data_IF_919489212883
#
_entry.id   IF_919489212883
#
_cell.length_a   1.000
_cell.length_b   1.000
_cell.length_c   1.000
_cell.angle_alpha   90.00
_cell.angle_beta   90.00
_cell.angle_gamma   90.00
#
_symmetry.space_group_name_H-M   'P 1'
#
loop_
_entity.id
_entity.type
_entity.pdbx_description
1 polymer ?
#
# COMPACT_ATOMS: atom_id res chain seq x y z
N UNK A 1 -61.81 26.12 -13.51
CA UNK A 1 -60.85 25.02 -13.50
C UNK A 1 -59.82 25.45 -13.17
N UNK A 2 -58.98 25.49 -11.87
CA UNK A 2 -57.73 25.66 -11.03
C UNK A 2 -57.21 24.19 -10.12
N UNK A 3 -56.31 23.79 -10.92
CA UNK A 3 -55.44 22.23 -10.51
C UNK A 3 -55.16 22.65 -9.18
N UNK A 4 -55.35 21.84 -8.50
CA UNK A 4 -55.25 21.10 -7.15
C UNK A 4 -53.63 20.76 -6.75
N UNK A 5 -52.59 21.31 -6.40
CA UNK A 5 -51.29 21.24 -6.28
C UNK A 5 -51.21 19.96 -4.85
N UNK A 6 -50.95 18.80 -5.07
CA UNK A 6 -50.74 17.72 -4.21
C UNK A 6 -49.29 17.91 -3.76
N UNK A 7 -48.97 18.53 -2.52
CA UNK A 7 -47.55 18.16 -2.02
C UNK A 7 -47.50 16.60 -1.54
N UNK A 8 -46.81 15.99 -2.01
CA UNK A 8 -46.21 14.53 -1.61
C UNK A 8 -45.47 14.77 -1.10
N UNK A 9 -45.69 14.31 0.43
CA UNK A 9 -44.66 15.06 1.75
C UNK A 9 -43.90 13.65 1.38
N UNK A 10 -42.53 13.44 1.57
CA UNK A 10 -41.64 12.53 1.67
C UNK A 10 -41.39 12.15 2.73
N UNK A 11 -41.51 10.78 3.23
CA UNK A 11 -41.59 10.15 4.53
C UNK A 11 -40.31 9.52 4.58
N UNK A 12 -39.18 10.29 4.72
CA UNK A 12 -37.58 9.53 4.88
C UNK A 12 -38.00 8.73 6.38
N UNK A 13 -37.96 7.60 5.94
CA UNK A 13 -37.76 6.13 7.03
C UNK A 13 -36.47 6.38 7.02
N UNK A 14 -36.07 6.45 7.88
CA UNK A 14 -34.54 6.56 8.85
C UNK A 14 -34.35 5.37 9.08
N UNK A 15 -33.69 4.06 7.80
CA UNK A 15 -32.94 3.44 8.34
C UNK A 15 -32.04 3.18 9.15
N UNK A 16 -32.43 2.99 10.28
CA UNK A 16 -31.33 2.02 11.57
C UNK A 16 -30.46 1.47 10.98
N UNK A 17 -28.87 1.81 10.65
CA UNK A 17 -28.39 1.12 10.52
C UNK A 17 -27.63 0.18 11.58
N UNK A 18 -27.31 -1.03 11.13
CA UNK A 18 -26.97 -1.75 12.25
C UNK A 18 -25.96 -1.33 13.12
N UNK A 19 -25.91 -1.40 14.34
CA UNK A 19 -24.86 -1.35 15.18
C UNK A 19 -23.78 -1.61 15.05
N UNK A 20 -23.52 -2.67 14.45
CA UNK A 20 -21.86 -3.47 13.96
C UNK A 20 -21.20 -2.84 13.41
N UNK A 21 -20.81 -1.78 13.56
CA UNK A 21 -19.61 -0.97 12.75
C UNK A 21 -19.85 0.50 13.42
N UNK A 22 -19.58 0.47 14.47
CA UNK A 22 -19.41 1.67 15.20
C UNK A 22 -18.06 2.36 15.00
N UNK A 23 -17.04 0.90 15.32
CA UNK A 23 -15.10 1.56 15.71
C UNK A 23 -14.89 2.42 14.37
N UNK A 24 -15.52 2.06 13.16
CA UNK A 24 -14.53 2.29 12.19
C UNK A 24 -15.37 3.91 11.42
N UNK A 25 -16.48 3.37 11.15
CA UNK A 25 -17.65 4.80 10.52
C UNK A 25 -17.06 6.09 11.09
N UNK A 26 -16.30 6.15 12.33
CA UNK A 26 -15.92 7.36 12.35
C UNK A 26 -14.60 8.12 12.03
N UNK A 27 -14.60 9.06 11.44
CA UNK A 27 -13.15 9.71 11.05
C UNK A 27 -12.57 10.32 12.10
N UNK A 28 -13.11 10.26 13.02
CA UNK A 28 -12.61 11.10 14.65
C UNK A 28 -11.49 10.86 15.04
N UNK A 29 -10.34 10.80 15.60
CA UNK A 29 -9.18 10.05 15.95
C UNK A 29 -10.14 9.34 17.44
N UNK A 30 -10.18 8.30 17.72
CA UNK A 30 -10.45 7.53 19.22
C UNK A 30 -9.23 7.76 20.33
N UNK A 31 -9.63 8.32 21.23
CA UNK A 31 -8.80 8.48 22.43
C UNK A 31 -9.14 7.59 23.48
N UNK A 32 -7.70 6.88 23.95
CA UNK A 32 -8.12 5.29 24.37
C UNK A 32 -6.94 5.41 25.40
N UNK A 33 -6.95 4.86 26.72
CA UNK A 33 -6.07 4.21 27.58
C UNK A 33 -6.21 2.47 27.56
N UNK A 34 -4.67 2.10 27.17
CA UNK A 34 -4.47 1.00 26.94
C UNK A 34 -2.98 0.61 28.78
N UNK A 35 -3.78 -0.22 29.27
CA UNK A 35 -3.24 -0.56 30.42
C UNK A 35 -3.25 -2.10 30.45
N UNK A 36 -1.45 -2.73 30.91
CA UNK A 36 -1.55 -3.44 30.66
C UNK A 36 0.26 -4.08 31.00
N UNK A 37 0.82 -5.02 31.29
CA UNK A 37 2.17 -4.95 31.78
C UNK A 37 3.00 -5.38 30.37
N UNK A 38 2.79 -4.22 29.36
CA UNK A 38 3.62 -4.15 28.30
C UNK A 38 5.09 -4.82 27.66
N UNK A 39 5.89 -4.31 28.42
CA UNK A 39 7.24 -4.65 28.68
C UNK A 39 7.71 -6.28 28.97
N UNK A 40 6.50 -6.63 29.79
CA UNK A 40 6.30 -7.97 30.14
C UNK A 40 6.01 -8.85 28.57
N UNK A 41 5.27 -8.32 27.78
CA UNK A 41 4.67 -8.74 26.67
C UNK A 41 6.01 -8.65 25.60
N UNK A 42 6.81 -7.58 25.51
CA UNK A 42 7.56 -7.70 24.79
C UNK A 42 9.13 -8.20 24.61
N UNK A 43 9.17 -9.02 26.40
CA UNK A 43 10.21 -9.82 26.46
C UNK A 43 9.67 -11.11 26.46
N UNK A 44 8.65 -11.50 26.78
CA UNK A 44 8.06 -13.01 26.40
C UNK A 44 8.18 -13.23 24.69
N UNK A 45 7.43 -12.72 24.00
CA UNK A 45 7.58 -12.36 22.59
C UNK A 45 8.93 -12.88 22.19
N UNK A 46 9.99 -12.48 22.45
CA UNK A 46 11.05 -12.87 22.00
C UNK A 46 11.66 -14.19 22.47
N UNK A 47 10.72 -15.20 23.15
CA UNK A 47 10.98 -16.88 23.67
C UNK A 47 9.70 -17.14 23.30
N UNK A 48 8.83 -16.78 23.15
CA UNK A 48 7.59 -17.43 22.60
C UNK A 48 6.67 -16.48 21.76
N UNK A 49 6.64 -16.88 20.43
CA UNK A 49 5.77 -15.90 19.59
C UNK A 49 4.49 -15.73 19.63
N UNK A 50 4.02 -16.77 20.72
CA UNK A 50 2.41 -17.06 21.09
C UNK A 50 2.13 -15.93 22.75
N UNK A 51 3.43 -15.53 23.09
CA UNK A 51 2.77 -14.79 24.40
C UNK A 51 1.90 -13.69 24.51
N UNK A 52 1.06 -13.54 25.24
CA UNK A 52 -0.38 -12.82 25.41
C UNK A 52 -0.26 -12.58 26.86
N UNK A 53 -0.37 -10.85 26.93
CA UNK A 53 -1.17 -10.89 28.26
C UNK A 53 -2.26 -9.84 28.23
N UNK A 54 -3.21 -10.23 29.33
CA UNK A 54 -4.52 -9.22 29.63
C UNK A 54 -4.29 -7.73 30.37
N UNK A 55 -4.82 -7.08 30.04
CA UNK A 55 -5.38 -5.64 30.66
C UNK A 55 -6.34 -5.06 30.32
N UNK A 56 -6.73 -3.79 30.24
CA UNK A 56 -7.78 -3.14 30.15
C UNK A 56 -7.20 -1.65 29.19
N UNK A 57 -8.53 -1.87 28.09
CA UNK A 57 -8.99 -0.72 27.08
C UNK A 57 -10.17 0.68 27.92
N UNK A 58 -9.94 1.89 27.86
CA UNK A 58 -10.65 2.87 28.74
C UNK A 58 -10.73 3.66 27.30
N UNK A 59 -11.90 4.30 27.25
CA UNK A 59 -12.24 5.33 26.18
C UNK A 59 -13.32 6.22 26.48
N UNK A 60 -14.10 7.85 25.80
CA UNK A 60 -15.29 8.04 26.29
C UNK A 60 -16.14 7.78 25.07
N UNK A 61 -17.00 7.63 25.16
CA UNK A 61 -17.97 7.30 23.75
C UNK A 61 -18.78 8.38 23.25
N UNK A 62 -19.61 8.29 22.74
CA UNK A 62 -19.86 9.79 21.84
C UNK A 62 -21.23 10.37 22.74
N UNK A 63 -21.59 9.69 24.06
CA UNK A 63 -22.24 10.74 25.25
C UNK A 63 -21.04 11.12 26.60
N UNK A 64 -20.10 10.90 25.93
CA UNK A 64 -18.82 11.45 27.11
C UNK A 64 -18.71 10.50 28.02
N UNK A 65 -19.34 9.63 27.93
CA UNK A 65 -18.96 8.39 29.27
C UNK A 65 -17.84 7.35 29.15
N UNK A 66 -17.07 7.64 30.42
CA UNK A 66 -16.36 6.20 30.78
C UNK A 66 -16.95 5.07 30.71
N UNK A 67 -16.08 4.42 29.16
CA UNK A 67 -15.95 2.83 28.80
C UNK A 67 -14.72 2.12 29.54
N UNK A 68 -14.99 0.91 30.39
CA UNK A 68 -13.83 -0.24 30.61
C UNK A 68 -14.13 -1.61 29.71
N UNK A 69 -13.19 -1.69 29.35
CA UNK A 69 -13.33 -3.47 28.66
C UNK A 69 -12.06 -4.17 29.48
N UNK A 70 -12.46 -4.89 30.22
CA UNK A 70 -11.68 -5.47 31.07
C UNK A 70 -11.21 -6.72 30.32
N UNK A 71 -10.47 -7.64 30.88
CA UNK A 71 -9.84 -9.26 30.08
C UNK A 71 -9.55 -9.06 28.65
N UNK A 72 -8.93 -7.46 27.93
CA UNK A 72 -8.50 -7.52 26.69
C UNK A 72 -7.33 -8.91 27.10
N UNK A 73 -6.97 -9.49 26.06
CA UNK A 73 -5.83 -10.22 25.45
C UNK A 73 -5.14 -9.65 24.64
N UNK A 74 -3.67 -9.31 24.62
CA UNK A 74 -2.74 -8.60 23.93
C UNK A 74 -1.71 -9.28 23.65
N UNK A 75 -1.18 -8.92 22.19
CA UNK A 75 -0.20 -9.39 21.68
C UNK A 75 0.26 -9.24 20.95
N UNK A 76 1.66 -9.11 20.14
CA UNK A 76 2.85 -8.11 19.59
C UNK A 76 2.37 -9.06 18.14
N UNK A 77 2.27 -8.60 16.96
CA UNK A 77 2.02 -8.68 15.69
C UNK A 77 3.20 -8.24 14.62
N UNK A 78 3.03 -8.61 13.53
CA UNK A 78 3.77 -8.66 12.23
C UNK A 78 5.06 -8.60 11.76
N UNK A 79 5.72 -9.43 11.08
CA UNK A 79 6.61 -10.04 10.96
C UNK A 79 8.45 -9.66 11.12
N UNK A 80 8.33 -8.38 10.61
CA UNK A 80 9.99 -7.52 10.92
C UNK A 80 8.89 -6.29 12.15
N UNK A 81 8.27 -6.02 12.46
CA UNK A 81 8.20 -5.01 13.41
C UNK A 81 7.80 -6.05 14.65
N UNK A 82 8.49 -7.11 15.18
CA UNK A 82 8.81 -7.90 16.10
C UNK A 82 10.08 -7.66 16.83
N UNK A 83 10.98 -7.53 15.36
CA UNK A 83 12.21 -7.53 16.16
C UNK A 83 12.58 -5.88 16.16
N UNK A 84 13.10 -5.91 17.42
CA UNK A 84 13.49 -4.64 18.16
C UNK A 84 14.50 -3.61 17.37
N UNK A 85 15.58 -4.03 16.67
CA UNK A 85 15.90 -3.17 15.32
C UNK A 85 15.24 -3.08 14.54
N UNK A 86 13.76 -3.23 14.60
CA UNK A 86 12.86 -2.27 13.48
C UNK A 86 11.92 -1.59 14.39
N UNK A 87 11.20 -1.92 15.11
CA UNK A 87 10.54 -1.27 16.04
C UNK A 87 10.82 -2.04 17.93
N UNK A 88 10.93 -0.60 18.55
CA UNK A 88 11.40 -0.68 20.19
C UNK A 88 9.82 -0.81 20.09
N UNK A 89 9.20 -0.47 19.75
CA UNK A 89 7.64 -0.46 20.49
C UNK A 89 6.85 -1.34 19.53
N UNK A 90 6.41 -2.35 19.64
CA UNK A 90 6.11 -3.04 18.02
C UNK A 90 4.74 -3.11 18.09
N UNK A 91 3.82 -3.76 17.04
CA UNK A 91 2.82 -3.47 16.76
C UNK A 91 1.44 -4.69 17.25
N UNK A 92 0.60 -4.20 18.11
CA UNK A 92 0.00 -4.88 18.89
C UNK A 92 -1.80 -5.49 18.15
N UNK A 93 -1.58 -6.63 18.49
CA UNK A 93 -3.20 -7.21 18.53
C UNK A 93 -3.97 -7.12 19.75
N UNK A 94 -5.21 -6.48 19.64
CA UNK A 94 -6.08 -6.67 20.67
C UNK A 94 -7.12 -7.76 20.22
N UNK A 95 -7.55 -8.72 21.13
CA UNK A 95 -8.34 -10.15 20.98
C UNK A 95 -9.45 -9.74 22.36
N UNK A 96 -10.33 -9.51 22.10
CA UNK A 96 -11.89 -9.23 22.45
C UNK A 96 -12.98 -10.27 22.71
N UNK A 97 -12.22 -11.61 22.36
CA UNK A 97 -13.01 -12.97 23.03
C UNK A 97 -14.05 -13.33 24.47
N UNK A 98 -12.70 -12.56 25.15
CA UNK A 98 -12.71 -12.86 26.26
C UNK A 98 -12.89 -11.97 27.14
N UNK A 99 -13.05 -10.78 26.36
CA UNK A 99 -13.80 -9.40 27.04
C UNK A 99 -15.21 -8.16 27.35
N UNK A 100 -15.36 -7.76 28.08
CA UNK A 100 -16.60 -7.30 28.36
C UNK A 100 -17.24 -6.17 27.45
N UNK A 101 -16.98 -6.53 25.69
CA UNK A 101 -16.72 -5.09 24.79
C UNK A 101 -18.37 -5.12 24.35
N UNK A 102 -19.27 -5.91 25.21
CA UNK A 102 -20.98 -6.20 24.31
C UNK A 102 -21.74 -4.69 24.37
N UNK A 103 -21.17 -3.88 25.28
CA UNK A 103 -21.73 -2.40 24.70
C UNK A 103 -21.02 -1.30 24.68
N UNK A 104 -19.91 -1.70 24.00
CA UNK A 104 -18.69 -0.90 23.73
C UNK A 104 -18.83 -0.52 22.02
N UNK A 105 -18.03 0.73 21.98
CA UNK A 105 -17.33 0.77 20.10
C UNK A 105 -17.15 -0.51 19.54
N UNK A 106 -16.57 -1.32 20.66
CA UNK A 106 -15.92 -2.34 19.96
C UNK A 106 -16.96 -3.79 19.72
N UNK A 107 -17.80 -3.49 20.34
CA UNK A 107 -18.91 -4.47 20.54
C UNK A 107 -19.04 -4.66 18.62
N UNK A 108 -19.44 -6.44 18.74
CA UNK A 108 -19.19 -7.26 17.34
C UNK A 108 -17.48 -7.52 16.45
N UNK A 109 -16.49 -6.70 17.11
CA UNK A 109 -15.09 -6.96 17.00
C UNK A 109 -14.69 -8.35 17.74
N UNK A 110 -14.20 -9.56 17.38
CA UNK A 110 -13.49 -10.30 17.85
C UNK A 110 -12.05 -9.70 17.85
N UNK A 111 -11.43 -8.81 17.19
CA UNK A 111 -9.95 -8.28 17.02
C UNK A 111 -9.71 -7.20 16.60
N UNK A 112 -9.09 -6.74 17.11
CA UNK A 112 -8.34 -5.35 16.77
C UNK A 112 -7.01 -5.37 16.62
N UNK A 113 -6.63 -4.73 15.54
CA UNK A 113 -5.08 -4.30 14.76
C UNK A 113 -4.69 -3.07 15.16
N UNK A 114 -3.23 -2.81 16.41
CA UNK A 114 -3.62 -1.52 16.47
C UNK A 114 -1.34 -1.19 15.74
N UNK A 115 -1.42 -0.38 14.50
CA UNK A 115 -0.21 -0.23 13.78
C UNK A 115 0.32 1.14 15.10
N UNK A 116 1.53 0.66 15.89
CA UNK A 116 1.62 1.92 17.11
C UNK A 116 2.98 2.29 16.49
N UNK A 117 3.42 3.36 17.48
CA UNK A 117 4.51 4.09 16.68
C UNK A 117 5.34 4.11 16.28
N UNK A 118 6.31 2.23 16.45
CA UNK A 118 7.25 1.56 16.20
C UNK A 118 8.43 2.03 17.06
N UNK A 119 8.61 3.25 17.40
CA UNK A 119 9.45 3.77 18.25
C UNK A 119 9.51 5.71 17.94
N UNK A 120 10.65 6.16 18.33
CA UNK A 120 11.01 7.25 18.75
C UNK A 120 12.46 8.08 17.70
N UNK A 121 11.98 7.66 16.77
CA UNK A 121 13.39 8.03 16.34
C UNK A 121 12.44 9.76 15.74
N UNK A 122 13.73 10.20 14.79
CA UNK A 122 13.12 11.58 14.59
C UNK A 122 12.68 11.69 14.06
N UNK A 123 11.81 13.16 13.65
CA UNK A 123 10.95 13.14 11.59
C UNK A 123 11.43 13.21 10.45
N UNK A 124 11.23 12.08 9.85
CA UNK A 124 11.69 12.11 8.36
C UNK A 124 12.53 11.00 8.63
N UNK A 125 13.04 10.21 10.22
CA UNK A 125 14.41 9.68 9.89
C UNK A 125 13.69 7.37 9.71
N UNK A 126 14.75 7.14 8.96
CA UNK A 126 14.08 5.66 8.35
C UNK A 126 14.97 4.63 8.80
N UNK A 127 14.57 3.66 9.70
CA UNK A 127 14.77 2.34 10.02
C UNK A 127 16.17 1.66 8.74
N UNK A 128 17.08 1.53 9.05
CA UNK A 128 18.64 1.39 8.17
C UNK A 128 18.09 0.07 7.16
N UNK A 129 17.41 -0.73 7.42
CA UNK A 129 16.78 -2.12 6.72
C UNK A 129 15.95 -1.84 5.95
N UNK A 130 14.92 -1.76 6.65
CA UNK A 130 13.63 -1.85 5.56
C UNK A 130 13.43 -0.55 5.42
N UNK A 131 13.49 0.47 5.95
CA UNK A 131 13.27 2.03 5.77
C UNK A 131 12.17 2.29 6.35
N UNK A 132 11.84 2.05 7.47
CA UNK A 132 10.24 2.39 8.53
C UNK A 132 10.35 3.54 8.75
N UNK A 133 9.60 4.32 9.05
CA UNK A 133 9.40 5.64 9.51
C UNK A 133 8.74 5.35 11.35
N UNK A 134 9.67 4.94 12.31
CA UNK A 134 9.68 4.73 13.15
C UNK A 134 9.36 5.92 14.29
N UNK A 135 8.33 6.63 14.15
CA UNK A 135 7.64 7.41 15.35
C UNK A 135 5.80 8.01 15.04
N UNK A 136 5.45 8.14 15.89
CA UNK A 136 4.47 8.43 15.89
C UNK A 136 3.59 9.48 14.83
N UNK A 137 4.29 9.61 13.74
CA UNK A 137 3.44 10.40 12.73
C UNK A 137 3.10 8.97 11.64
N UNK A 138 3.88 7.89 11.70
CA UNK A 138 3.77 6.97 10.80
C UNK A 138 2.51 5.96 10.90
N UNK A 139 1.37 6.03 12.28
CA UNK A 139 0.41 5.37 11.83
C UNK A 139 -0.46 6.28 11.56
N UNK A 140 -0.60 7.93 11.54
CA UNK A 140 -1.31 8.65 10.80
C UNK A 140 -1.52 8.53 9.54
N UNK A 141 -0.33 8.47 9.06
CA UNK A 141 0.17 8.44 7.29
C UNK A 141 -0.60 7.16 6.88
N UNK A 142 -0.32 5.96 7.66
CA UNK A 142 -0.63 4.68 6.92
C UNK A 142 -2.02 4.44 7.22
N UNK A 143 -3.23 5.27 7.98
CA UNK A 143 -4.31 5.41 8.72
C UNK A 143 -4.90 6.20 7.21
N UNK A 144 -4.81 7.18 6.74
CA UNK A 144 -4.77 7.97 5.54
C UNK A 144 -4.40 6.91 4.28
N UNK A 145 -3.52 6.33 3.95
CA UNK A 145 -3.61 5.25 2.93
C UNK A 145 -4.51 4.49 2.91
N UNK A 146 -4.84 3.68 4.05
CA UNK A 146 -6.68 3.04 3.84
C UNK A 146 -7.81 3.43 3.78
N UNK A 147 -7.85 5.02 3.90
CA UNK A 147 -8.84 6.02 3.83
C UNK A 147 -8.93 6.44 1.90
N UNK A 148 -7.82 6.77 2.09
CA UNK A 148 -7.64 6.99 0.23
C UNK A 148 -8.00 5.70 -0.77
N UNK A 149 -7.59 4.58 -0.35
CA UNK A 149 -7.87 3.44 -1.03
C UNK A 149 -9.22 3.43 -0.80
N UNK A 150 -9.72 3.45 0.08
CA UNK A 150 -11.24 3.19 -0.11
C UNK A 150 -11.82 4.09 -0.24
N UNK A 151 -11.71 5.57 -0.53
CA UNK A 151 -12.19 6.41 -1.60
C UNK A 151 -12.43 6.45 -2.60
N UNK A 152 -11.30 5.59 -3.52
CA UNK A 152 -11.19 5.66 -4.67
C UNK A 152 -11.89 3.97 -5.41
N UNK A 153 -12.05 3.28 -3.79
CA UNK A 153 -12.72 2.20 -4.21
C UNK A 153 -12.04 0.46 -4.60
N UNK A 154 -10.63 0.85 -3.64
CA UNK A 154 -10.35 -0.21 -3.57
C UNK A 154 -10.29 -1.37 -2.26
N UNK A 155 -10.48 -2.55 -2.64
CA UNK A 155 -10.68 -3.49 -1.13
C UNK A 155 -9.47 -3.21 -0.37
N UNK A 156 -9.74 -2.99 0.75
CA UNK A 156 -8.60 -2.68 2.04
C UNK A 156 -8.98 -2.78 3.29
N UNK A 157 -8.64 -2.92 4.41
CA UNK A 157 -9.25 -2.18 5.89
C UNK A 157 -9.24 -1.16 6.41
N UNK A 158 -10.63 -1.82 7.08
CA UNK A 158 -11.04 -0.09 7.59
C UNK A 158 -9.95 0.26 8.70
N UNK A 159 -9.56 1.70 8.56
CA UNK A 159 -9.45 1.91 9.46
C UNK A 159 -9.72 3.12 10.67
N UNK A 160 -8.92 3.48 11.73
CA UNK A 160 -9.25 4.94 12.70
C UNK A 160 -7.87 4.85 13.24
N UNK A 161 -7.44 6.37 13.39
CA UNK A 161 -6.72 7.29 14.11
C UNK A 161 -7.03 7.21 15.23
N UNK A 162 -6.25 6.72 16.02
CA UNK A 162 -6.39 6.47 17.24
C UNK A 162 -5.20 7.38 17.97
N UNK A 163 -5.31 8.23 20.00
CA UNK A 163 -4.23 8.69 20.37
C UNK A 163 -4.40 7.41 21.48
N UNK A 164 -2.96 6.83 21.96
CA UNK A 164 -3.16 6.15 22.33
C UNK A 164 -2.07 6.29 23.57
N UNK A 165 -2.98 6.36 25.23
CA UNK A 165 -2.30 6.32 26.41
C UNK A 165 -1.54 5.17 27.06
N UNK A 166 -0.81 4.83 26.44
CA UNK A 166 0.23 3.17 27.38
C UNK A 166 0.27 3.45 28.76
N UNK A 167 -0.39 2.37 29.85
CA UNK A 167 0.12 2.41 31.02
C UNK A 167 0.88 1.05 31.06
N UNK A 168 2.13 1.14 31.53
CA UNK A 168 2.41 -0.64 31.77
C UNK A 168 2.57 -0.10 33.64
N UNK A 169 1.54 -1.14 34.64
CA UNK A 169 1.99 -0.95 35.74
C UNK A 169 3.07 -1.31 36.29
N UNK A 170 3.85 -2.12 35.59
CA UNK A 170 4.92 -2.68 35.72
C UNK A 170 6.44 -2.32 35.40
N UNK A 171 6.45 -0.97 35.17
CA UNK A 171 7.27 -0.52 34.42
C UNK A 171 7.54 1.16 34.62
N UNK A 172 8.47 1.93 34.32
CA UNK A 172 8.74 3.24 35.13
C UNK A 172 7.82 3.55 35.60
N UNK A 173 7.31 3.11 36.77
CA UNK A 173 6.79 3.62 37.88
C UNK A 173 4.96 4.20 37.43
N UNK A 174 4.67 3.32 36.32
CA UNK A 174 3.17 3.54 35.91
C UNK A 174 2.97 4.74 34.74
N UNK A 175 4.16 5.43 34.58
CA UNK A 175 4.23 6.36 33.61
C UNK A 175 3.28 6.47 32.74
N UNK A 176 2.30 7.14 31.96
CA UNK A 176 1.77 7.03 30.44
C UNK A 176 2.53 7.35 29.69
N UNK A 177 2.80 7.07 28.60
CA UNK A 177 3.11 7.22 27.55
C UNK A 177 1.94 7.58 26.26
N UNK A 178 2.15 8.87 26.03
CA UNK A 178 0.98 8.59 24.65
C UNK A 178 1.61 9.15 23.74
N UNK A 179 0.83 8.21 22.67
CA UNK A 179 0.97 8.10 21.31
C UNK A 179 0.49 8.30 20.23
N UNK A 180 0.28 8.74 18.88
CA UNK A 180 -0.97 8.10 17.74
C UNK A 180 -0.61 6.96 17.59
N UNK A 181 -1.74 6.04 17.28
CA UNK A 181 -1.51 5.08 16.38
C UNK A 181 -2.88 4.63 15.22
N UNK A 182 -2.85 3.88 14.52
CA UNK A 182 -3.99 3.25 14.04
C UNK A 182 -5.14 1.97 14.42
N UNK A 183 -5.93 2.19 14.83
CA UNK A 183 -6.92 1.23 14.81
C UNK A 183 -6.83 0.55 13.27
N UNK A 184 -6.87 -0.74 13.29
CA UNK A 184 -7.03 -1.59 11.94
C UNK A 184 -8.12 -2.72 12.14
N UNK A 185 -8.87 -2.84 10.84
CA UNK A 185 -10.05 -4.31 11.19
C UNK A 185 -9.12 -5.33 10.88
N UNK A 186 -9.52 -6.62 11.39
CA UNK A 186 -8.73 -7.75 11.32
C UNK A 186 -9.48 -8.00 10.11
N UNK A 187 -8.67 -9.37 9.09
CA UNK A 187 -9.36 -9.77 7.94
C UNK A 187 -10.74 -10.56 7.95
N UNK A 188 -10.50 -11.53 9.57
CA UNK A 188 -11.89 -11.97 9.60
C UNK A 188 -12.89 -11.10 9.57
N UNK A 189 -12.96 -9.90 10.08
CA UNK A 189 -14.21 -8.97 9.95
C UNK A 189 -14.42 -8.34 8.43
N UNK A 190 -12.94 -8.46 7.59
CA UNK A 190 -13.04 -7.69 6.47
C UNK A 190 -13.90 -8.89 5.69
N UNK A 191 -13.67 -10.39 5.89
CA UNK A 191 -14.31 -11.36 5.44
C UNK A 191 -15.64 -11.25 5.23
N UNK A 192 -16.26 -10.89 6.67
CA UNK A 192 -17.51 -10.72 6.57
C UNK A 192 -17.94 -9.87 6.06
N UNK A 193 -17.44 -8.25 6.03
CA UNK A 193 -17.64 -7.01 5.20
C UNK A 193 -17.74 -7.23 4.02
N UNK A 194 -17.11 -8.10 3.29
CA UNK A 194 -17.08 -8.35 2.01
C UNK A 194 -17.79 -9.62 1.58
N UNK A 195 -18.55 -10.34 2.60
CA UNK A 195 -19.21 -11.32 1.99
C UNK A 195 -18.34 -12.60 1.77
N UNK A 196 -17.25 -12.48 2.09
CA UNK A 196 -15.89 -14.04 1.96
C UNK A 196 -16.27 -14.69 2.75
N UNK A 197 -16.10 -16.44 2.38
CA UNK A 197 -16.57 -17.28 2.98
C UNK A 197 -15.16 -17.47 3.84
N UNK A 198 -13.86 -16.90 3.89
CA UNK A 198 -12.62 -16.85 4.01
C UNK A 198 -11.83 -16.72 3.34
N UNK A 199 -10.14 -17.01 3.95
CA UNK A 199 -9.34 -16.57 2.80
C UNK A 199 -8.93 -17.94 2.20
N UNK A 200 -8.70 -17.24 0.75
CA UNK A 200 -7.35 -18.71 -0.02
C UNK A 200 -6.24 -18.51 0.68
N UNK A 201 -5.57 -19.10 1.20
CA UNK A 201 -4.42 -19.64 1.84
C UNK A 201 -2.99 -18.92 0.66
N UNK A 202 -1.95 -18.73 1.16
CA UNK A 202 -0.71 -18.64 0.08
C UNK A 202 -0.47 -19.96 -0.75
N UNK A 203 -0.41 -21.00 0.06
CA UNK A 203 -0.32 -22.10 -0.67
C UNK A 203 -1.18 -22.82 -1.83
N UNK A 204 -2.57 -22.44 -1.34
CA UNK A 204 -4.15 -22.34 -2.39
C UNK A 204 -3.73 -21.23 -3.54
N UNK A 205 -2.98 -20.35 -3.14
CA UNK A 205 -3.48 -19.43 -4.27
C UNK A 205 -3.07 -19.88 -5.57
N UNK A 206 -1.78 -19.97 -5.92
CA UNK A 206 -1.34 -20.35 -7.01
C UNK A 206 -0.76 -18.86 -7.98
N UNK A 207 -1.97 -18.19 -9.10
CA UNK A 207 -1.62 -16.79 -9.44
C UNK A 207 -3.48 -15.99 -9.50
N UNK A 208 -2.85 -14.60 -9.69
CA UNK A 208 -3.90 -13.77 -9.76
C UNK A 208 -4.85 -14.35 -11.06
N UNK A 209 -3.94 -14.29 -12.34
CA UNK A 209 -4.84 -14.63 -13.93
C UNK A 209 -5.68 -15.96 -13.38
N UNK A 210 -5.56 -16.89 -12.61
CA UNK A 210 -6.60 -17.58 -12.41
C UNK A 210 -8.08 -17.51 -11.41
N UNK A 211 -7.31 -16.73 -10.17
CA UNK A 211 -8.21 -16.08 -8.73
C UNK A 211 -8.71 -15.21 -8.89
N UNK A 212 -8.21 -13.78 -9.78
CA UNK A 212 -8.90 -12.57 -9.70
C UNK A 212 -9.33 -12.44 -11.19
N UNK A 213 -10.23 -11.47 -11.33
CA UNK A 213 -10.82 -11.00 -12.35
C UNK A 213 -9.50 -9.70 -13.11
N UNK A 214 -9.43 -9.57 -14.67
CA UNK A 214 -8.18 -9.06 -15.18
C UNK A 214 -8.65 -7.36 -13.50
N UNK A 215 -9.98 -7.15 -13.74
CA UNK A 215 -10.53 -5.89 -13.41
C UNK A 215 -10.21 -5.68 -11.77
N UNK A 216 -10.09 -6.07 -11.62
CA UNK A 216 -9.56 -6.72 -10.00
C UNK A 216 -8.27 -6.58 -9.81
N UNK A 217 -7.40 -7.46 -10.18
CA UNK A 217 -6.07 -7.18 -10.66
C UNK A 217 -5.57 -5.81 -10.59
N UNK A 218 -5.84 -5.22 -11.85
CA UNK A 218 -5.74 -3.91 -12.57
C UNK A 218 -5.55 -2.82 -10.93
N UNK A 219 -7.13 -3.01 -10.82
CA UNK A 219 -7.64 -1.87 -9.74
C UNK A 219 -6.62 -2.07 -8.67
N UNK A 220 -5.77 -3.29 -8.22
CA UNK A 220 -4.83 -3.62 -7.20
C UNK A 220 -3.67 -2.90 -7.69
N UNK A 221 -3.38 -3.21 -8.56
CA UNK A 221 -1.50 -2.36 -9.14
C UNK A 221 -1.95 -1.30 -9.19
N UNK A 222 -3.00 -0.72 -9.71
CA UNK A 222 -3.05 0.65 -10.04
C UNK A 222 -2.71 1.91 -8.99
N UNK A 223 -3.22 1.06 -7.51
CA UNK A 223 -3.57 1.16 -6.21
C UNK A 223 -2.20 1.25 -5.32
N UNK A 224 -1.34 0.42 -5.48
CA UNK A 224 0.04 0.19 -5.71
C UNK A 224 1.08 1.67 -5.72
N UNK A 225 0.78 1.45 -7.18
CA UNK A 225 1.47 2.17 -8.14
C UNK A 225 0.96 4.18 -7.40
N UNK A 226 -0.41 4.12 -7.11
CA UNK A 226 -0.87 5.14 -6.63
C UNK A 226 0.09 5.54 -5.20
N UNK A 227 0.04 4.99 -4.41
CA UNK A 227 0.26 4.91 -2.90
C UNK A 227 2.04 4.64 -2.63
N UNK A 228 2.61 4.29 -3.94
CA UNK A 228 4.20 4.11 -3.95
C UNK A 228 4.46 2.96 -3.09
N UNK A 229 4.01 1.99 -3.08
CA UNK A 229 4.24 0.91 -2.65
C UNK A 229 4.79 0.07 -3.15
N UNK A 230 5.80 -0.61 -2.51
CA UNK A 230 6.82 -2.08 -3.22
C UNK A 230 6.80 -2.93 -2.19
N UNK A 231 6.10 -2.71 -0.83
CA UNK A 231 6.25 -3.69 -0.20
C UNK A 231 4.67 -4.85 -0.45
N UNK A 232 4.86 -5.35 -1.10
CA UNK A 232 3.63 -6.10 -1.81
C UNK A 232 4.66 -7.03 -2.79
N UNK A 233 3.51 -8.14 -2.71
CA UNK A 233 4.12 -9.07 -3.84
C UNK A 233 2.63 -9.97 -4.27
N UNK A 234 2.58 -9.99 -5.82
CA UNK A 234 1.58 -10.86 -6.24
C UNK A 234 1.93 -11.91 -7.73
N UNK A 235 2.07 -13.01 -7.59
CA UNK A 235 2.33 -14.18 -8.79
C UNK A 235 1.55 -13.75 -10.10
N UNK A 236 1.44 -12.62 -10.92
CA UNK A 236 0.44 -12.87 -11.94
C UNK A 236 0.25 -14.14 -12.90
N UNK A 237 0.95 -14.93 -13.28
CA UNK A 237 1.12 -16.52 -13.90
C UNK A 237 2.17 -17.04 -12.97
N UNK A 238 1.89 -18.64 -13.07
CA UNK A 238 2.81 -20.01 -12.39
C UNK A 238 4.51 -19.04 -12.41
N UNK A 239 5.09 -18.49 -13.30
CA UNK A 239 6.76 -17.93 -13.74
C UNK A 239 6.81 -16.83 -13.31
N UNK A 240 5.70 -15.77 -13.08
CA UNK A 240 6.05 -14.83 -12.55
C UNK A 240 6.81 -15.01 -10.98
N UNK A 241 7.85 -14.35 -11.42
CA UNK A 241 8.89 -13.77 -10.14
C UNK A 241 8.99 -12.45 -10.13
N UNK A 242 8.39 -11.27 -10.27
CA UNK A 242 8.51 -9.97 -10.19
C UNK A 242 8.43 -9.72 -8.47
N UNK A 243 8.94 -9.76 -8.22
CA UNK A 243 9.32 -8.99 -6.20
C UNK A 243 8.94 -9.93 -5.49
N UNK A 244 8.20 -11.14 -6.24
CA UNK A 244 7.56 -12.59 -5.42
C UNK A 244 9.13 -13.68 -5.03
N UNK A 245 8.73 -13.79 -4.07
CA UNK A 245 9.80 -15.90 -3.84
C UNK A 245 8.98 -16.63 -4.71
N UNK A 246 9.57 -18.14 -4.60
CA UNK A 246 9.08 -18.97 -4.63
C UNK A 246 8.34 -19.77 -3.98
N UNK A 247 7.90 -19.16 -2.65
CA UNK A 247 7.49 -19.41 -1.29
C UNK A 247 6.29 -18.61 -0.73
N UNK A 248 5.92 -17.36 -1.67
CA UNK A 248 5.24 -16.17 -1.62
C UNK A 248 4.65 -16.36 -2.49
N UNK A 249 3.51 -16.74 -2.71
CA UNK A 249 3.07 -16.03 -4.31
C UNK A 249 2.03 -15.08 -4.26
N UNK A 250 1.45 -14.35 -2.99
CA UNK A 250 1.19 -13.05 -2.76
C UNK A 250 1.65 -12.81 -1.41
N UNK A 251 1.84 -11.65 -1.27
CA UNK A 251 2.33 -10.82 0.42
C UNK A 251 2.11 -9.71 0.21
N UNK A 252 1.64 -9.18 1.73
CA UNK A 252 0.76 -8.08 2.07
C UNK A 252 -0.81 -7.77 1.36
N UNK A 253 -0.97 -9.01 0.54
CA UNK A 253 -2.25 -8.33 -0.43
C UNK A 253 -3.04 -10.44 0.38
N UNK A 254 -4.34 -9.68 0.57
CA UNK A 254 -5.21 -11.27 1.01
C UNK A 254 -6.56 -11.72 -0.04
N UNK A 255 -6.10 -12.96 -0.39
CA UNK A 255 -7.42 -13.23 -1.33
C UNK A 255 -8.34 -13.71 -0.84
N UNK A 256 -9.74 -13.06 -0.58
CA UNK A 256 -11.01 -13.12 -0.34
C UNK A 256 -11.72 -14.25 -0.98
N UNK A 257 -12.05 -15.65 -0.27
CA UNK A 257 -12.75 -16.25 -1.46
C UNK A 257 -14.50 -15.72 -1.54
N UNK A 258 -14.41 -15.87 -2.88
CA UNK A 258 -15.75 -15.69 -3.54
C UNK A 258 -16.46 -16.73 -3.53
N UNK A 259 -15.91 -17.88 -2.85
CA UNK A 259 -17.13 -19.15 -3.19
C UNK A 259 -17.18 -19.60 -4.31
N UNK A 260 -16.55 -19.22 -5.66
CA UNK A 260 -17.24 -20.46 -6.51
C UNK A 260 -14.97 -20.54 -7.27
N UNK A 261 -14.28 -20.36 -6.46
CA UNK A 261 -12.76 -20.78 -6.90
C UNK A 261 -12.02 -19.30 -7.52
N UNK A 262 -12.54 -18.21 -7.72
CA UNK A 262 -12.44 -17.12 -7.43
C UNK A 262 -12.07 -15.93 -6.35
N UNK A 263 -11.38 -14.88 -6.14
CA UNK A 263 -11.08 -14.31 -5.05
C UNK A 263 -11.45 -12.99 -5.09
N UNK A 264 -11.30 -11.87 -4.07
CA UNK A 264 -11.68 -10.46 -4.71
C UNK A 264 -10.12 -10.28 -3.65
N UNK A 265 -9.01 -9.32 -4.50
CA UNK A 265 -8.05 -8.79 -3.56
C UNK A 265 -8.22 -7.71 -2.69
N UNK A 266 -7.88 -7.87 -1.24
CA UNK A 266 -7.90 -6.68 -0.27
C UNK A 266 -6.05 -6.63 -0.02
N UNK A 267 -5.86 -5.40 -0.24
CA UNK A 267 -4.28 -4.65 -0.35
C UNK A 267 -4.46 -4.38 1.51
N UNK A 268 -3.13 -4.81 2.18
CA UNK A 268 -3.02 -4.45 3.50
C UNK A 268 -1.50 -4.02 3.93
N UNK A 269 -1.36 -3.51 5.02
CA UNK A 269 0.43 -3.34 5.52
C UNK A 269 0.93 -2.23 4.47
N UNK A 270 0.38 -0.94 4.97
CA UNK A 270 1.24 -0.02 4.04
C UNK A 270 2.19 1.00 5.03
N UNK A 271 2.70 0.46 5.76
CA UNK A 271 3.58 1.00 6.60
C UNK A 271 4.79 1.29 6.10
N UNK A 272 5.18 0.76 4.90
CA UNK A 272 6.70 0.87 3.77
C UNK A 272 6.28 1.75 3.14
N UNK A 273 4.76 1.83 2.70
CA UNK A 273 4.33 2.68 1.18
C UNK A 273 5.26 3.66 1.10
N UNK A 274 5.68 3.81 0.03
CA UNK A 274 5.93 5.29 -0.27
C UNK A 274 5.48 6.83 0.16
N UNK A 275 3.78 6.87 0.19
CA UNK A 275 3.14 7.79 0.92
C UNK A 275 3.48 8.06 2.18
N UNK A 276 3.98 6.91 2.84
CA UNK A 276 3.49 6.67 4.25
C UNK A 276 5.79 7.33 5.16
N UNK A 277 6.62 6.81 4.10
CA UNK A 277 7.92 6.66 4.01
C UNK A 277 8.52 7.90 3.55
N UNK A 278 7.85 8.27 2.62
CA UNK A 278 8.05 9.78 1.79
C UNK A 278 9.03 8.81 0.65
N UNK A 279 10.58 8.03 0.89
CA UNK A 279 11.35 7.47 -0.09
C UNK A 279 11.61 6.07 0.27
N UNK A 280 12.52 5.11 -0.52
CA UNK A 280 13.09 3.67 -0.10
C UNK A 280 14.23 3.89 -0.37
N UNK A 281 14.35 3.15 0.98
CA UNK A 281 16.46 2.83 0.77
C UNK A 281 17.17 2.47 -0.14
N UNK A 282 16.34 1.46 -1.17
CA UNK A 282 16.75 0.49 -2.49
C UNK A 282 16.35 1.39 -3.28
N UNK A 283 16.13 2.61 -3.46
CA UNK A 283 15.65 3.13 -4.68
C UNK A 283 16.70 2.97 -5.77
N UNK A 284 18.14 3.76 -5.57
CA UNK A 284 19.33 3.67 -5.78
C UNK A 284 19.85 2.33 -6.84
N UNK A 285 18.96 1.68 -5.95
CA UNK A 285 19.46 -0.08 -6.22
C UNK A 285 19.17 -0.17 -7.21
N UNK A 286 17.99 0.06 -7.94
CA UNK A 286 17.01 -0.16 -9.05
C UNK A 286 16.89 0.75 -9.48
N UNK A 287 17.15 2.13 -9.17
CA UNK A 287 16.62 3.36 -10.35
C UNK A 287 17.29 4.41 -10.52
N UNK A 288 17.26 5.13 -11.19
CA UNK A 288 17.69 6.35 -11.56
C UNK A 288 16.77 7.54 -11.44
N UNK A 289 17.05 8.80 -10.81
CA UNK A 289 15.68 9.66 -11.38
C UNK A 289 15.66 10.50 -12.21
N UNK A 290 17.13 10.24 -12.94
CA UNK A 290 17.27 10.58 -14.41
C UNK A 290 15.88 10.09 -15.50
N UNK A 291 16.03 8.88 -15.22
CA UNK A 291 14.36 8.17 -15.69
C UNK A 291 13.33 8.96 -15.81
N UNK A 292 13.02 9.79 -15.11
CA UNK A 292 12.04 10.80 -15.08
C UNK A 292 11.99 12.52 -15.36
N UNK A 293 11.54 13.09 -16.13
CA UNK A 293 11.81 14.24 -17.00
C UNK A 293 11.64 15.20 -15.12
N UNK A 294 10.80 15.17 -14.23
CA UNK A 294 10.96 16.00 -13.13
C UNK A 294 12.20 15.75 -12.28
N UNK A 295 12.95 14.17 -12.77
CA UNK A 295 13.79 14.20 -11.67
C UNK A 295 13.81 13.97 -10.74
N UNK A 296 12.40 13.41 -10.12
CA UNK A 296 12.09 13.26 -8.91
C UNK A 296 12.30 11.30 -8.32
N UNK A 297 12.56 10.99 -7.09
CA UNK A 297 12.08 9.21 -7.04
C UNK A 297 11.02 9.13 -7.05
N UNK A 298 10.06 10.17 -6.42
CA UNK A 298 8.93 9.59 -6.39
C UNK A 298 7.76 9.34 -7.80
N UNK A 299 7.86 10.74 -8.51
CA UNK A 299 7.74 9.75 -10.13
C UNK A 299 8.66 8.81 -10.28
N UNK A 300 9.65 8.31 -10.60
CA UNK A 300 10.21 7.42 -11.09
C UNK A 300 9.39 6.28 -10.70
N UNK A 301 9.54 6.04 -9.09
CA UNK A 301 8.42 4.97 -8.40
C UNK A 301 7.13 4.97 -9.17
N UNK A 302 6.27 5.75 -8.77
CA UNK A 302 4.80 5.69 -9.53
C UNK A 302 4.92 5.26 -10.91
N UNK A 303 5.74 6.18 -11.84
CA UNK A 303 6.34 5.71 -13.47
C UNK A 303 5.95 3.85 -13.34
N UNK A 304 7.57 4.13 -12.59
CA UNK A 304 7.63 2.72 -12.98
C UNK A 304 6.22 1.28 -12.89
N UNK A 305 6.14 1.51 -10.92
CA UNK A 305 4.35 0.55 -11.23
C UNK A 305 3.75 1.06 -12.21
N UNK A 306 3.12 2.11 -12.69
CA UNK A 306 1.77 2.40 -13.56
C UNK A 306 2.38 1.93 -14.77
N UNK A 307 3.45 1.45 -15.35
CA UNK A 307 3.94 1.11 -16.72
C UNK A 307 4.30 -0.35 -16.30
N UNK A 308 4.61 -0.92 -15.46
CA UNK A 308 4.47 -2.43 -15.51
C UNK A 308 3.19 -2.88 -15.43
N UNK A 309 1.88 -2.20 -15.53
CA UNK A 309 0.99 -2.56 -16.10
C UNK A 309 0.56 -3.08 -17.07
N UNK A 310 1.22 -2.44 -18.25
CA UNK A 310 1.22 -2.74 -19.32
C UNK A 310 1.64 -4.33 -19.90
N UNK A 311 2.56 -5.06 -18.98
CA UNK A 311 3.75 -5.77 -19.68
C UNK A 311 2.09 -6.87 -18.58
N UNK A 312 1.13 -6.54 -18.25
CA UNK A 312 0.54 -7.47 -17.24
C UNK A 312 -0.79 -7.73 -17.71
N UNK A 313 -1.81 -6.98 -18.49
CA UNK A 313 -3.08 -6.14 -19.09
C UNK A 313 -3.19 -5.96 -20.45
N UNK A 314 -4.21 -6.69 -21.17
CA UNK A 314 -4.58 -5.70 -22.94
C UNK A 314 -5.29 -4.19 -22.32
N UNK A 315 -5.47 -3.20 -23.13
CA UNK A 315 -5.43 -1.60 -23.52
C UNK A 315 -6.71 -1.46 -22.60
N UNK A 316 -7.90 -2.28 -23.20
CA UNK A 316 -9.37 -1.90 -22.85
C UNK A 316 -9.37 -2.43 -21.16
N UNK A 317 -8.66 -3.14 -20.44
CA UNK A 317 -8.72 -3.18 -19.17
C UNK A 317 -7.79 -2.20 -18.76
N UNK A 318 -6.58 -1.86 -19.12
CA UNK A 318 -6.03 -0.36 -18.64
C UNK A 318 -6.80 0.37 -19.01
N UNK A 319 -7.49 0.88 -19.87
CA UNK A 319 -8.02 2.22 -19.97
C UNK A 319 -9.62 2.04 -19.07
N UNK A 320 -9.81 1.15 -18.56
CA UNK A 320 -11.10 0.84 -18.08
C UNK A 320 -10.21 1.28 -16.57
N UNK A 321 -9.16 0.81 -15.87
CA UNK A 321 -8.71 1.31 -14.56
C UNK A 321 -8.13 2.86 -14.40
N UNK A 322 -7.57 3.13 -15.52
CA UNK A 322 -6.83 4.18 -15.83
C UNK A 322 -8.63 5.46 -15.66
N UNK A 323 -9.53 4.79 -16.37
CA UNK A 323 -11.19 5.60 -16.41
C UNK A 323 -11.75 5.97 -14.86
N UNK A 324 -11.55 4.46 -14.16
CA UNK A 324 -12.19 4.42 -13.07
C UNK A 324 -11.21 5.08 -11.85
N UNK A 325 -10.11 5.33 -11.70
CA UNK A 325 -9.25 5.88 -11.47
C UNK A 325 -9.16 7.34 -11.43
N UNK A 326 -9.20 8.18 -12.39
CA UNK A 326 -9.86 9.40 -12.78
C UNK A 326 -10.32 9.88 -12.40
N UNK A 327 -11.15 9.31 -12.45
CA UNK A 327 -12.87 9.52 -12.06
C UNK A 327 -13.15 10.05 -10.86
N UNK A 328 -12.22 9.38 -9.87
CA UNK A 328 -11.99 9.46 -8.32
C UNK A 328 -11.01 10.71 -8.01
N UNK A 329 -9.99 11.31 -8.93
CA UNK A 329 -9.11 12.05 -8.72
C UNK A 329 -9.66 13.69 -7.77
N UNK A 330 -10.60 13.98 -8.01
CA UNK A 330 -11.27 15.16 -6.75
C UNK A 330 -11.30 14.44 -5.49
N UNK A 331 -11.81 13.60 -5.52
CA UNK A 331 -12.29 12.73 -4.33
C UNK A 331 -10.72 12.32 -2.82
N UNK A 332 -9.99 11.84 -4.17
CA UNK A 332 -8.28 11.80 -3.39
C UNK A 332 -8.07 12.23 -2.61
N UNK A 333 -7.86 13.80 -3.55
CA UNK A 333 -7.20 15.33 -3.52
C UNK A 333 -8.46 16.01 -2.26
N UNK A 334 -9.17 15.71 -1.96
CA UNK A 334 -10.22 16.53 -0.95
C UNK A 334 -9.99 15.28 0.02
N UNK A 335 -10.12 14.38 0.17
CA UNK A 335 -9.26 13.28 1.38
C UNK A 335 -8.32 13.52 1.55
N UNK A 336 -6.99 13.84 1.25
CA UNK A 336 -6.18 14.12 1.39
C UNK A 336 -5.53 15.79 2.37
N UNK A 337 -6.28 16.33 1.54
CA UNK A 337 -6.97 18.10 2.42
C UNK A 337 -7.66 17.89 4.09
N UNK A 338 -8.71 16.76 4.30
CA UNK A 338 -9.45 16.53 4.86
C UNK A 338 -8.40 15.79 6.56
N UNK A 339 -7.33 15.35 5.39
CA UNK A 339 -6.58 14.22 6.40
C UNK A 339 -6.03 14.92 7.43
N UNK A 340 -5.39 13.72 8.69
CA UNK A 340 -5.13 14.84 9.93
C UNK A 340 -3.55 14.18 9.83
N UNK A 341 -2.84 14.97 8.67
CA UNK A 341 -1.40 14.74 8.52
C UNK A 341 -0.53 15.36 9.19
N UNK A 342 0.58 15.19 9.44
CA UNK A 342 1.60 16.24 9.57
C UNK A 342 1.93 16.89 8.13
N UNK A 343 2.65 18.02 8.24
CA UNK A 343 3.02 18.89 7.00
C UNK A 343 3.59 18.07 5.70
N UNK A 344 4.77 17.22 6.40
CA UNK A 344 5.79 16.71 5.36
C UNK A 344 4.76 15.23 4.86
N UNK A 345 4.10 14.57 5.75
CA UNK A 345 3.28 13.41 5.46
C UNK A 345 2.37 14.53 4.25
N UNK A 346 1.38 15.20 4.33
CA UNK A 346 0.99 16.21 3.78
C UNK A 346 1.42 16.37 2.32
N UNK A 347 2.82 17.14 2.11
CA UNK A 347 3.41 17.19 0.96
C UNK A 347 4.13 15.80 -0.02
N UNK A 348 4.20 14.83 0.77
CA UNK A 348 4.50 13.39 0.46
C UNK A 348 3.07 13.40 -0.36
N UNK A 349 2.07 12.57 0.30
CA UNK A 349 0.98 12.46 -0.35
C UNK A 349 0.44 13.06 -1.41
N UNK A 350 0.74 14.34 -1.38
CA UNK A 350 0.61 15.68 -2.42
C UNK A 350 0.81 15.18 -3.75
N UNK A 351 2.32 14.76 -3.21
CA UNK A 351 4.00 14.28 -4.53
C UNK A 351 3.03 13.23 -5.20
N UNK A 352 2.66 11.95 -4.11
CA UNK A 352 2.55 10.93 -5.08
C UNK A 352 0.73 10.76 -6.14
N UNK A 353 0.11 11.47 -5.03
CA UNK A 353 -1.20 11.72 -6.31
C UNK A 353 -0.68 12.44 -7.83
N UNK A 354 -0.26 13.67 -7.72
CA UNK A 354 0.21 14.21 -8.96
C UNK A 354 0.95 13.42 -9.23
N UNK A 355 1.96 12.72 -8.69
CA UNK A 355 2.77 12.15 -10.24
C UNK A 355 1.54 10.47 -10.56
N UNK A 356 1.18 10.18 -9.72
CA UNK A 356 0.33 9.26 -10.09
C UNK A 356 -1.09 9.54 -11.37
N UNK A 357 -1.88 10.87 -11.01
CA UNK A 357 -2.84 11.24 -11.57
C UNK A 357 -1.73 11.48 -13.04
N UNK A 358 -0.52 12.89 -12.72
CA UNK A 358 -0.07 13.21 -14.34
C UNK A 358 0.33 11.72 -14.98
N UNK A 359 0.80 10.35 -14.44
CA UNK A 359 1.19 9.70 -15.20
C UNK A 359 -0.42 8.84 -15.90
N UNK A 360 -1.44 8.95 -15.24
CA UNK A 360 -2.59 7.90 -15.93
C UNK A 360 -3.33 8.86 -17.07
N UNK A 361 -3.05 10.46 -16.69
CA UNK A 361 -3.87 11.07 -17.06
C UNK A 361 -4.21 11.41 -18.34
N UNK A 362 -3.21 10.52 -19.55
CA UNK A 362 -3.49 11.07 -21.31
C UNK A 362 -2.72 10.17 -21.75
N UNK A 363 -2.73 9.33 -22.35
CA UNK A 363 -2.73 8.39 -23.58
C UNK A 363 -0.95 8.22 -23.70
N UNK A 364 -0.85 9.98 -24.21
CA UNK A 364 1.01 10.14 -24.44
C UNK A 364 1.53 10.19 -22.54
N UNK A 365 0.81 10.59 -21.48
CA UNK A 365 1.29 9.54 -20.31
C UNK A 365 1.59 8.35 -20.68
N UNK A 366 0.44 7.80 -20.39
CA UNK A 366 0.35 6.57 -20.00
C UNK A 366 0.86 5.49 -20.89
N UNK A 367 0.71 5.74 -22.47
CA UNK A 367 1.45 4.70 -23.23
C UNK A 367 2.95 5.53 -23.66
N UNK A 368 3.61 5.54 -22.63
CA UNK A 368 4.82 6.11 -22.91
C UNK A 368 5.40 4.96 -24.14
N UNK A 369 6.58 5.63 -24.96
CA UNK A 369 7.09 4.50 -26.10
C UNK A 369 8.16 3.42 -25.06
N UNK A 370 8.42 2.38 -25.64
CA UNK A 370 8.48 1.12 -24.99
C UNK A 370 8.97 0.17 -25.96
N UNK A 371 10.06 -0.60 -25.38
CA UNK A 371 10.86 -1.79 -26.47
C UNK A 371 10.00 -2.73 -26.69
N UNK A 372 9.42 -2.92 -27.84
CA UNK A 372 8.32 -4.15 -28.16
C UNK A 372 8.89 -5.10 -29.03
N UNK A 373 10.09 -5.17 -29.03
CA UNK A 373 11.43 -6.81 -29.25
C UNK A 373 12.62 -6.05 -28.68
N UNK A 374 12.91 -7.62 -28.25
CA UNK A 374 14.29 -7.61 -27.29
C UNK A 374 15.38 -6.93 -28.52
N UNK A 375 16.03 -6.27 -27.67
CA UNK A 375 17.16 -5.68 -28.43
C UNK A 375 18.73 -4.94 -27.51
N UNK A 376 19.95 -5.33 -27.73
CA UNK A 376 20.93 -5.14 -27.33
C UNK A 376 20.91 -3.46 -26.82
N UNK A 377 21.90 -3.36 -25.58
CA UNK A 377 21.90 -1.96 -25.47
C UNK A 377 23.33 -1.73 -25.67
N UNK A 378 23.86 -0.57 -26.09
CA UNK A 378 25.29 -0.22 -25.78
C UNK A 378 25.94 1.15 -25.23
N UNK A 379 26.83 1.39 -25.15
CA UNK A 379 27.25 2.97 -24.76
C UNK A 379 27.39 3.54 -25.94
N UNK A 380 27.57 3.44 -27.34
CA UNK A 380 27.99 3.63 -28.38
C UNK A 380 26.72 3.41 -29.28
N UNK A 381 26.96 4.61 -30.83
CA UNK A 381 25.99 3.72 -31.69
C UNK A 381 26.95 3.34 -32.72
N UNK A 382 27.81 2.83 -32.77
CA UNK A 382 28.38 1.61 -33.68
C UNK A 382 28.36 0.29 -33.23
N UNK A 383 27.66 0.32 -32.05
CA UNK A 383 27.60 -0.95 -31.35
C UNK A 383 29.11 -2.04 -30.64
N UNK A 384 29.55 -1.16 -30.35
CA UNK A 384 30.72 -1.56 -30.40
C UNK A 384 31.28 -2.00 -29.00
N UNK A 385 30.60 -1.51 -27.87
CA UNK A 385 30.32 -1.76 -26.52
C UNK A 385 28.89 -1.36 -25.73
N UNK A 386 28.75 -2.81 -25.56
CA UNK A 386 27.56 -3.60 -24.76
C UNK A 386 27.68 -2.33 -23.47
N UNK A 387 26.37 -1.91 -23.21
CA UNK A 387 26.41 -1.08 -21.98
C UNK A 387 26.15 -2.13 -20.46
N UNK A 388 25.64 -2.80 -20.60
CA UNK A 388 25.52 -4.41 -19.58
C UNK A 388 26.18 -5.90 -19.75
N UNK A 389 25.84 -7.23 -19.43
CA UNK A 389 26.77 -7.91 -19.39
C UNK A 389 26.75 -8.30 -21.24
N UNK A 390 27.43 -9.56 -21.83
CA UNK A 390 27.65 -9.98 -22.92
C UNK A 390 26.78 -10.36 -23.23
N UNK A 391 25.81 -10.06 -24.33
CA UNK A 391 24.70 -10.29 -24.43
C UNK A 391 23.34 -10.30 -23.99
N UNK A 392 23.53 -9.34 -23.00
CA UNK A 392 22.06 -8.94 -22.69
C UNK A 392 21.13 -8.32 -23.07
N UNK A 393 19.83 -8.48 -23.33
CA UNK A 393 18.89 -7.50 -24.17
C UNK A 393 17.72 -7.11 -23.30
N UNK A 394 17.63 -5.83 -23.28
CA UNK A 394 16.34 -4.83 -22.88
C UNK A 394 14.86 -5.97 -23.36
N UNK A 395 14.45 -6.00 -22.42
CA UNK A 395 12.94 -7.41 -22.45
C UNK A 395 12.23 -6.10 -22.99
N UNK A 396 10.78 -6.45 -23.71
CA UNK A 396 9.95 -6.25 -24.20
C UNK A 396 9.08 -5.95 -23.04
N UNK A 397 8.78 -4.52 -23.29
CA UNK A 397 7.75 -3.57 -22.20
C UNK A 397 8.84 -2.90 -21.26
N UNK A 398 10.05 -2.91 -21.62
CA UNK A 398 11.16 -1.97 -20.94
C UNK A 398 10.70 -0.54 -21.34
N UNK A 399 9.73 0.27 -20.63
CA UNK A 399 10.34 2.15 -20.91
C UNK A 399 11.43 2.87 -21.31
N UNK A 400 11.41 3.60 -22.15
CA UNK A 400 12.28 4.54 -22.47
C UNK A 400 11.69 5.90 -22.46
N UNK A 401 12.79 6.51 -21.68
CA UNK A 401 12.77 8.24 -21.82
C UNK A 401 12.86 8.64 -23.18
N UNK A 402 12.92 9.90 -23.43
CA UNK A 402 12.52 11.08 -24.57
C UNK A 402 13.79 10.81 -25.44
N UNK A 403 14.23 10.53 -26.67
CA UNK A 403 15.00 10.22 -27.65
C UNK A 403 16.26 11.75 -27.18
N UNK A 404 17.11 11.38 -26.56
CA UNK A 404 18.86 12.35 -26.39
C UNK A 404 19.19 12.72 -27.89
N UNK A 405 19.84 11.57 -28.51
CA UNK A 405 20.29 11.81 -29.68
C UNK A 405 19.90 10.56 -30.57
N UNK A 406 20.29 10.50 -32.14
CA UNK A 406 19.71 9.55 -33.09
C UNK A 406 21.26 9.62 -34.10
N UNK A 407 21.65 8.16 -34.37
CA UNK A 407 22.70 7.97 -35.27
C UNK A 407 22.46 6.78 -36.32
N UNK A 408 22.11 7.14 -37.48
CA UNK A 408 21.78 6.06 -38.64
C UNK A 408 20.57 4.91 -37.76
N UNK A 409 20.30 3.89 -37.24
CA UNK A 409 19.34 2.77 -37.28
C UNK A 409 19.29 3.01 -35.45
N UNK A 410 20.30 3.95 -34.82
CA UNK A 410 20.09 3.79 -33.05
C UNK A 410 19.42 5.01 -32.91
N UNK A 411 19.10 4.73 -31.75
CA UNK A 411 18.49 6.11 -30.66
C UNK A 411 19.26 6.09 -29.54
N UNK A 412 19.61 7.30 -28.64
CA UNK A 412 20.14 7.26 -27.46
C UNK A 412 18.95 7.76 -26.33
N UNK A 413 18.62 6.80 -25.92
CA UNK A 413 17.77 7.22 -24.67
C UNK A 413 18.00 6.52 -23.11
N UNK A 414 17.25 7.20 -22.20
CA UNK A 414 17.56 7.03 -20.71
C UNK A 414 16.28 5.30 -20.44
N UNK A 415 16.68 4.02 -19.92
CA UNK A 415 15.86 2.70 -20.12
C UNK A 415 15.17 2.81 -18.23
N UNK A 416 14.03 2.73 -18.18
CA UNK A 416 13.69 2.52 -17.10
C UNK A 416 12.55 1.14 -17.20
N UNK A 417 13.91 0.30 -16.21
CA UNK A 417 13.76 -1.05 -15.62
C UNK A 417 12.87 -1.16 -14.72
N UNK A 418 10.97 -1.32 -15.43
CA UNK A 418 9.83 -1.44 -14.69
C UNK A 418 9.44 -2.86 -14.69
N UNK A 419 10.95 -3.97 -15.33
CA UNK A 419 10.50 -5.16 -14.78
C UNK A 419 11.77 -5.76 -14.07
N UNK A 420 12.28 -4.65 -13.31
CA UNK A 420 13.42 -5.14 -12.62
C UNK A 420 14.83 -6.41 -13.20
N UNK A 421 14.93 -5.99 -14.03
CA UNK A 421 15.89 -7.27 -14.83
C UNK A 421 17.23 -7.17 -14.36
N UNK A 422 17.67 -5.31 -14.13
CA UNK A 422 18.92 -5.40 -13.58
C UNK A 422 18.97 -4.86 -12.00
N UNK A 423 17.66 -5.28 -11.30
CA UNK A 423 18.12 -4.98 -10.14
C UNK A 423 19.28 -5.88 -9.49
N UNK A 424 19.65 -5.88 -8.18
CA UNK A 424 20.41 -6.65 -7.65
C UNK A 424 19.95 -8.36 -7.41
N UNK A 425 20.98 -9.61 -7.87
CA UNK A 425 22.09 -9.01 -7.52
C UNK A 425 22.73 -9.18 -9.73
N UNK A 426 21.72 -8.77 -10.68
CA UNK A 426 22.50 -8.77 -12.01
C UNK A 426 23.31 -7.24 -12.46
N UNK A 427 22.35 -6.30 -11.87
CA UNK A 427 22.95 -4.97 -11.89
C UNK A 427 23.65 -4.38 -13.40
N UNK A 428 22.84 -3.32 -13.78
CA UNK A 428 23.74 -2.95 -15.11
C UNK A 428 23.97 -1.44 -14.92
N UNK A 429 25.24 -0.94 -14.49
CA UNK A 429 25.57 0.16 -13.67
C UNK A 429 25.38 1.32 -14.78
N UNK A 430 25.63 0.91 -16.38
CA UNK A 430 25.29 1.65 -17.24
C UNK A 430 23.73 2.41 -16.82
N UNK A 431 22.84 1.62 -16.85
CA UNK A 431 21.42 2.12 -17.01
C UNK A 431 21.51 3.28 -16.50
N UNK A 432 22.10 3.01 -14.95
CA UNK A 432 22.12 4.07 -13.95
C UNK A 432 22.38 5.26 -13.52
N UNK A 433 23.60 5.47 -14.71
CA UNK A 433 24.74 6.42 -15.05
C UNK A 433 24.38 7.42 -16.10
N UNK A 434 23.63 7.18 -16.73
CA UNK A 434 22.75 7.68 -17.76
C UNK A 434 22.42 7.30 -19.29
N UNK A 435 22.33 8.13 -20.31
CA UNK A 435 21.02 7.54 -21.39
C UNK A 435 22.54 6.71 -22.43
N UNK A 436 21.65 5.19 -22.74
CA UNK A 436 22.16 4.17 -23.83
C UNK A 436 21.70 4.04 -24.98
N UNK A 437 22.26 3.55 -25.78
CA UNK A 437 22.04 3.38 -27.24
C UNK A 437 20.99 1.98 -27.51
N UNK A 438 20.10 2.01 -28.47
CA UNK A 438 19.25 0.86 -28.93
C UNK A 438 18.98 1.18 -30.48
N UNK A 439 18.45 -0.03 -30.58
CA UNK A 439 17.86 0.03 -32.25
C UNK A 439 16.46 0.64 -32.22
N UNK A 440 16.52 1.46 -32.80
CA UNK A 440 15.04 2.56 -33.03
C UNK A 440 14.06 1.31 -33.36
N UNK A 441 13.93 0.93 -34.15
CA UNK A 441 12.95 -0.20 -34.78
C UNK A 441 12.48 -1.28 -33.84
N UNK A 442 13.18 -1.36 -32.66
CA UNK A 442 12.80 -2.23 -31.37
C UNK A 442 11.79 -1.33 -30.65
N UNK A 443 10.99 0.05 -30.97
CA UNK A 443 10.46 0.61 -29.93
C UNK A 443 9.52 1.22 -30.55
N UNK A 444 8.24 1.33 -29.39
CA UNK A 444 6.75 1.51 -30.13
C UNK A 444 6.10 2.34 -28.77
N UNK A 445 5.49 3.54 -29.69
CA UNK A 445 4.44 3.51 -28.60
C UNK A 445 2.80 2.27 -28.55
N UNK A 446 2.79 1.82 -29.36
CA UNK A 446 1.78 0.45 -29.77
C UNK A 446 2.01 -0.47 -28.38
N UNK A 447 2.29 -0.31 -27.41
CA UNK A 447 2.66 -1.59 -26.17
C UNK A 447 1.49 -1.07 -25.03
N UNK A 448 1.08 -2.04 -24.70
CA UNK A 448 0.66 -3.13 -25.12
C UNK A 448 0.43 -2.79 -26.47
N UNK A 449 0.09 -4.10 -27.55
CA UNK A 449 -0.79 -4.44 -28.84
C UNK A 449 -1.65 -4.24 -28.03
N UNK A 450 -3.10 -4.25 -28.97
CA UNK A 450 -4.20 -4.02 -29.10
C UNK A 450 -4.38 -5.53 -29.72
#
# INVERSE_FOLDING_TARGET
MTPARVLLAAVLASATLPRDHQLFWNAEPLELTLQAPLQKLFAGTKTDERFKVSGTLRYLDAGKRSVAIDGVEISVRGNTSRRDTECAFPKLKLDLDHAQAGKSAFAGFHTIKIGTHCGEAAAGELTTRFGRLANQTSPLREAFVYHLLGIVGVPTLNARTARITYIDPDSNGGRPLVRNAVLLEDEDDAFARFGAKGEISEQAFGNARDRFTAADAARLVFAEAMVGNFDWCLKFTADDTFRCDATHPLWNVTALDAGNGRAVPLVKDFDLAGMVTGRHPWFDDVFTAASAPSRSPIDVEVIAQVQRTRSLFPRDVLDAARRAFLGRRGAAFYELTQARLDPAGRAIGRKYLDAFYAAIGSDRAFYRPAIVKSTRVYLDAEKTREACRAGDEAPIGTVIGDPVRRSGSMIQVTLLDVMWRWAPPARCAALHSGPVWIDLAAVSTEYPRQ
#
